data_IF_434459948408
#
_entry.id   IF_434459948408
#
_cell.length_a   1.000
_cell.length_b   1.000
_cell.length_c   1.000
_cell.angle_alpha   90.00
_cell.angle_beta   90.00
_cell.angle_gamma   90.00
#
_symmetry.space_group_name_H-M   'P 1'
#
loop_
_entity.id
_entity.type
_entity.pdbx_description
1 polymer ?
#
# COMPACT_ATOMS: atom_id res chain seq x y z
N UNK A 1 -98.34 5.56 35.11
CA UNK A 1 -98.25 4.41 36.71
C UNK A 1 -96.83 3.88 36.28
N UNK A 2 -95.96 3.47 37.14
CA UNK A 2 -94.97 3.01 37.74
C UNK A 2 -94.04 1.86 36.42
N UNK A 3 -92.56 2.32 36.51
CA UNK A 3 -91.94 1.91 36.87
C UNK A 3 -91.10 0.44 36.11
N UNK A 4 -89.75 0.73 35.81
CA UNK A 4 -88.75 -0.20 35.49
C UNK A 4 -88.30 -1.46 35.13
N UNK A 5 -87.46 -1.78 34.46
CA UNK A 5 -86.67 -2.96 34.96
C UNK A 5 -86.42 -4.10 33.66
N UNK A 6 -85.61 -4.48 33.48
CA UNK A 6 -83.96 -4.26 33.32
C UNK A 6 -82.94 -5.96 32.56
N UNK A 7 -82.20 -5.63 31.65
CA UNK A 7 -81.20 -6.43 31.07
C UNK A 7 -82.16 -7.68 30.72
N UNK A 8 -81.60 -8.26 29.28
CA UNK A 8 -80.91 -9.17 28.71
C UNK A 8 -79.94 -8.91 28.01
N UNK A 9 -78.87 -9.71 28.18
CA UNK A 9 -77.51 -9.46 27.01
C UNK A 9 -77.87 -10.33 25.85
N UNK A 10 -77.77 -9.58 24.48
CA UNK A 10 -77.62 -10.55 23.50
C UNK A 10 -76.37 -9.90 22.96
N UNK A 11 -75.45 -11.59 22.96
CA UNK A 11 -74.15 -11.63 22.24
C UNK A 11 -74.67 -12.03 20.94
N UNK A 12 -74.01 -10.89 19.72
CA UNK A 12 -73.90 -11.08 18.50
C UNK A 12 -72.68 -11.29 17.84
N UNK A 13 -72.52 -12.65 17.46
CA UNK A 13 -72.10 -13.47 16.92
C UNK A 13 -72.09 -12.94 15.56
N UNK A 14 -70.79 -12.44 15.32
CA UNK A 14 -70.47 -11.62 13.68
C UNK A 14 -69.66 -12.83 13.34
N UNK A 15 -69.84 -13.52 12.61
CA UNK A 15 -68.99 -14.49 11.53
C UNK A 15 -68.11 -13.39 10.78
N UNK A 16 -67.43 -12.80 11.00
CA UNK A 16 -66.48 -12.23 9.81
C UNK A 16 -65.82 -13.28 9.18
N UNK A 17 -65.90 -13.23 7.59
CA UNK A 17 -65.10 -14.15 7.09
C UNK A 17 -63.96 -13.35 6.46
N UNK A 18 -62.25 -13.97 7.27
CA UNK A 18 -61.45 -13.21 6.80
C UNK A 18 -60.87 -14.08 6.17
N UNK A 19 -61.05 -12.85 5.06
CA UNK A 19 -60.10 -13.43 3.39
C UNK A 19 -58.51 -13.08 3.73
N UNK A 20 -58.13 -14.40 4.62
CA UNK A 20 -56.56 -14.69 4.40
C UNK A 20 -56.01 -15.25 3.30
N UNK A 21 -55.81 -13.96 2.49
CA UNK A 21 -54.70 -13.57 1.54
C UNK A 21 -53.22 -13.72 2.12
N UNK A 22 -52.92 -14.76 2.35
CA UNK A 22 -51.58 -14.89 3.52
C UNK A 22 -50.96 -14.51 1.89
N UNK A 23 -50.75 -13.44 1.11
CA UNK A 23 -49.18 -12.61 0.81
C UNK A 23 -47.98 -13.59 1.88
N UNK A 24 -47.45 -14.41 1.06
CA UNK A 24 -46.36 -15.11 1.59
C UNK A 24 -45.40 -13.69 0.92
N UNK A 25 -44.83 -13.44 1.91
CA UNK A 25 -43.27 -12.47 1.50
C UNK A 25 -42.96 -13.48 0.71
N UNK A 26 -42.74 -13.80 -0.37
CA UNK A 26 -41.22 -14.78 -1.07
C UNK A 26 -40.47 -13.48 -0.29
N UNK A 27 -39.81 -14.13 0.69
CA UNK A 27 -38.23 -14.31 1.33
C UNK A 27 -37.42 -14.42 -0.91
N UNK A 28 -37.13 -12.66 -1.14
CA UNK A 28 -36.87 -12.82 -2.68
C UNK A 28 -35.30 -12.90 -1.74
N UNK A 29 -34.63 -14.57 -1.82
CA UNK A 29 -33.36 -15.23 -1.85
C UNK A 29 -32.89 -14.54 -3.08
N UNK A 30 -32.09 -13.34 -2.71
CA UNK A 30 -31.34 -12.71 -4.22
C UNK A 30 -30.67 -13.69 -4.65
N UNK A 31 -31.03 -14.12 -6.01
CA UNK A 31 -30.12 -14.87 -6.94
C UNK A 31 -28.97 -14.59 -7.00
N UNK A 32 -28.95 -13.00 -6.95
CA UNK A 32 -27.19 -12.81 -7.13
C UNK A 32 -26.45 -13.29 -6.07
N UNK A 33 -24.80 -13.48 -6.12
CA UNK A 33 -23.61 -13.70 -5.75
C UNK A 33 -23.83 -12.01 -4.64
N UNK A 34 -23.49 -12.33 -3.35
CA UNK A 34 -22.93 -11.73 -2.37
C UNK A 34 -21.69 -11.51 -2.44
N UNK A 35 -21.33 -9.92 -2.27
CA UNK A 35 -19.78 -10.17 -2.96
C UNK A 35 -19.45 -8.34 -1.92
N UNK A 36 -18.47 -8.80 -1.05
CA UNK A 36 -17.69 -7.34 -0.14
C UNK A 36 -16.63 -7.46 -1.11
N UNK A 37 -16.20 -5.97 -1.09
CA UNK A 37 -15.16 -5.29 -1.26
C UNK A 37 -14.25 -3.95 0.06
N UNK A 38 -13.31 -4.33 -0.43
CA UNK A 38 -12.66 -3.21 0.42
C UNK A 38 -12.63 -1.93 -0.14
N UNK A 39 -11.82 -1.31 -0.91
CA UNK A 39 -11.88 -0.38 -2.25
C UNK A 39 -12.40 -0.14 -3.31
N UNK A 40 -12.79 0.67 -3.54
CA UNK A 40 -13.21 0.84 -5.01
C UNK A 40 -12.88 0.25 -6.03
N UNK A 41 -11.58 0.46 -6.28
CA UNK A 41 -10.92 -0.59 -8.02
C UNK A 41 -11.72 -1.55 -7.67
N UNK A 42 -11.88 -2.61 -6.84
CA UNK A 42 -12.06 -4.34 -6.11
C UNK A 42 -14.00 -3.98 -7.02
N UNK A 43 -14.50 -2.81 -6.55
CA UNK A 43 -16.03 -2.73 -6.41
C UNK A 43 -16.36 -2.28 -7.85
N UNK A 44 -15.87 -1.71 -8.95
CA UNK A 44 -15.89 -1.05 -9.84
C UNK A 44 -15.37 -2.41 -10.49
N UNK A 45 -14.38 -3.47 -10.39
CA UNK A 45 -13.98 -4.60 -11.15
C UNK A 45 -15.07 -5.94 -11.06
N UNK A 46 -15.66 -6.28 -9.98
CA UNK A 46 -16.46 -6.87 -9.39
C UNK A 46 -17.78 -6.33 -10.12
N UNK A 47 -18.42 -4.73 -10.24
CA UNK A 47 -19.55 -4.97 -11.12
C UNK A 47 -19.61 -5.54 -12.23
N UNK A 48 -18.14 -4.46 -12.73
CA UNK A 48 -17.73 -4.68 -14.36
C UNK A 48 -18.16 -6.37 -14.50
N UNK A 49 -17.65 -7.07 -14.14
CA UNK A 49 -17.58 -8.41 -14.17
C UNK A 49 -19.14 -8.99 -14.09
N UNK A 50 -19.61 -8.74 -12.91
CA UNK A 50 -20.88 -9.26 -12.68
C UNK A 50 -21.67 -9.01 -12.84
N UNK A 51 -22.44 -7.47 -13.24
CA UNK A 51 -23.67 -6.80 -13.69
C UNK A 51 -24.56 -6.94 -12.81
N UNK A 52 -25.69 -7.76 -12.76
CA UNK A 52 -27.06 -7.50 -12.74
C UNK A 52 -27.07 -9.35 -11.79
N UNK A 53 -25.87 -9.95 -11.83
CA UNK A 53 -26.11 -11.03 -11.28
C UNK A 53 -24.82 -11.12 -10.28
N UNK A 54 -24.98 -9.84 -9.63
CA UNK A 54 -23.77 -9.68 -8.29
C UNK A 54 -24.62 -8.47 -7.65
N UNK A 55 -24.46 -8.68 -6.04
CA UNK A 55 -24.48 -7.52 -5.44
C UNK A 55 -23.44 -7.55 -5.24
N UNK A 56 -22.82 -6.22 -5.44
CA UNK A 56 -21.82 -5.76 -4.22
C UNK A 56 -21.74 -4.47 -3.86
N UNK A 57 -21.17 -4.36 -2.53
CA UNK A 57 -21.20 -3.76 -1.05
C UNK A 57 -19.35 -3.35 -1.21
N UNK A 58 -19.65 -1.95 -1.46
CA UNK A 58 -17.75 -1.45 -1.12
C UNK A 58 -18.36 -1.34 0.66
N UNK A 59 -17.29 -2.13 1.18
CA UNK A 59 -16.87 -2.00 2.67
C UNK A 59 -16.14 -0.44 3.12
N UNK A 60 -15.45 0.39 2.26
CA UNK A 60 -15.41 1.92 2.83
C UNK A 60 -16.49 2.68 2.58
N UNK A 61 -16.89 3.13 3.28
CA UNK A 61 -17.82 3.74 2.94
C UNK A 61 -17.01 5.09 1.65
N UNK A 62 -18.40 5.68 1.12
CA UNK A 62 -17.54 6.92 0.29
C UNK A 62 -16.95 8.32 0.86
N UNK A 63 -15.91 8.56 0.51
CA UNK A 63 -15.53 9.59 0.94
C UNK A 63 -14.69 9.50 2.23
N UNK A 64 -14.21 7.83 2.88
CA UNK A 64 -13.31 7.72 3.46
C UNK A 64 -12.15 7.15 3.64
N UNK A 65 -10.81 7.66 4.13
CA UNK A 65 -9.92 7.33 3.93
C UNK A 65 -9.57 5.90 4.24
N UNK A 66 -8.66 5.40 3.42
CA UNK A 66 -8.66 4.01 3.36
C UNK A 66 -7.31 3.20 4.44
N UNK A 67 -6.81 3.78 4.37
CA UNK A 67 -5.25 3.54 5.39
C UNK A 67 -5.80 3.73 6.24
N UNK A 68 -6.40 4.47 7.07
CA UNK A 68 -6.86 4.51 8.71
C UNK A 68 -8.18 3.62 8.68
N UNK A 69 -8.41 2.86 7.86
CA UNK A 69 -9.31 1.89 8.00
C UNK A 69 -9.34 1.11 9.15
N UNK A 70 -10.24 1.07 9.60
CA UNK A 70 -10.55 -0.34 10.80
C UNK A 70 -11.69 -0.99 10.67
N UNK A 71 -12.08 -2.18 10.41
CA UNK A 71 -13.48 -3.23 10.07
C UNK A 71 -14.49 -2.81 11.29
N UNK A 72 -15.33 -2.24 11.70
CA UNK A 72 -16.81 -2.41 12.19
C UNK A 72 -16.77 -3.81 12.53
N UNK A 73 -17.79 -4.17 13.68
CA UNK A 73 -18.04 -5.29 14.01
C UNK A 73 -19.51 -5.87 13.50
N UNK A 74 -19.83 -4.78 12.01
CA UNK A 74 -21.07 -4.50 11.39
C UNK A 74 -20.13 -4.91 9.94
N UNK A 75 -19.21 -4.83 9.77
CA UNK A 75 -18.43 -5.10 8.18
C UNK A 75 -18.15 -6.90 8.63
N UNK A 76 -17.66 -6.85 9.55
CA UNK A 76 -17.24 -8.41 9.98
C UNK A 76 -18.08 -8.96 9.80
N UNK A 77 -19.67 -8.81 10.13
CA UNK A 77 -20.66 -9.67 10.11
C UNK A 77 -20.81 -9.29 8.41
N UNK A 78 -20.95 -8.14 7.76
CA UNK A 78 -21.27 -8.45 6.65
C UNK A 78 -20.47 -9.38 5.80
N UNK A 79 -19.05 -9.19 5.92
CA UNK A 79 -17.96 -10.01 5.42
C UNK A 79 -18.46 -11.42 5.33
N UNK A 80 -18.83 -12.16 6.79
CA UNK A 80 -19.32 -13.60 7.23
C UNK A 80 -20.18 -13.75 6.29
N UNK A 81 -21.23 -12.98 5.97
CA UNK A 81 -22.76 -13.48 5.38
C UNK A 81 -22.51 -13.60 3.93
N UNK A 82 -21.22 -13.02 3.33
CA UNK A 82 -21.13 -12.56 1.93
C UNK A 82 -20.45 -13.90 1.03
N UNK A 83 -20.77 -14.42 -0.14
CA UNK A 83 -20.28 -15.61 -0.99
C UNK A 83 -18.81 -15.03 -1.45
N UNK A 84 -18.27 -13.79 -1.20
CA UNK A 84 -17.36 -13.41 -1.94
C UNK A 84 -16.57 -12.38 -0.96
N UNK A 85 -15.44 -12.42 -0.24
CA UNK A 85 -14.88 -10.93 0.52
C UNK A 85 -13.62 -11.36 -1.18
N UNK A 86 -13.27 -9.42 -1.03
CA UNK A 86 -12.18 -9.40 -1.95
C UNK A 86 -11.65 -8.04 -1.52
N UNK A 87 -10.27 -7.99 -0.97
CA UNK A 87 -9.43 -7.30 -0.53
C UNK A 87 -7.81 -6.83 -1.99
N UNK A 88 -6.86 -6.11 -1.30
CA UNK A 88 -6.17 -5.43 -1.88
C UNK A 88 -5.32 -6.61 -2.09
N UNK A 89 -4.45 -6.38 -0.96
CA UNK A 89 -2.91 -7.24 -0.08
C UNK A 89 -3.29 -6.88 1.35
N UNK A 90 -1.98 -7.66 1.85
CA UNK A 90 -1.58 -7.23 3.40
C UNK A 90 -1.26 -5.94 3.55
N UNK A 91 -0.44 -5.52 2.46
CA UNK A 91 0.35 -4.15 2.73
C UNK A 91 -0.89 -2.59 2.56
N UNK A 92 -1.75 -3.23 2.66
CA UNK A 92 -3.29 -2.41 2.00
C UNK A 92 -4.27 -2.34 3.07
N UNK A 93 -4.93 -3.57 3.60
CA UNK A 93 -5.59 -4.19 4.73
C UNK A 93 -5.00 -5.11 5.46
N UNK A 94 -3.85 -4.68 6.57
CA UNK A 94 -3.27 -5.56 7.28
C UNK A 94 -4.45 -6.35 8.57
N UNK A 95 -5.40 -5.94 8.74
CA UNK A 95 -6.52 -6.19 9.27
C UNK A 95 -7.16 -7.68 9.08
N UNK A 96 -7.32 -7.74 7.48
CA UNK A 96 -8.05 -8.55 7.19
C UNK A 96 -7.41 -10.03 7.24
N UNK A 97 -6.08 -10.54 7.45
CA UNK A 97 -6.30 -11.98 7.64
C UNK A 97 -6.50 -11.85 9.53
N UNK A 98 -6.38 -11.47 9.98
CA UNK A 98 -6.61 -11.23 11.27
C UNK A 98 -8.30 -11.70 11.79
N UNK A 99 -8.81 -10.64 10.91
CA UNK A 99 -10.21 -10.89 10.81
C UNK A 99 -11.12 -12.07 10.19
N UNK A 100 -9.94 -12.56 9.11
CA UNK A 100 -10.78 -14.11 8.42
C UNK A 100 -9.59 -15.61 9.04
N UNK A 101 -8.97 -14.96 10.11
CA UNK A 101 -9.00 -16.36 11.06
C UNK A 101 -9.95 -16.41 11.46
N UNK A 102 -10.89 -15.17 12.18
CA UNK A 102 -12.12 -15.48 13.08
C UNK A 102 -13.21 -15.82 12.67
N UNK A 103 -13.12 -15.77 11.28
CA UNK A 103 -14.53 -15.94 10.63
C UNK A 103 -14.61 -17.85 10.32
N UNK A 104 -15.36 -18.38 10.51
CA UNK A 104 -15.57 -19.61 10.25
C UNK A 104 -16.60 -19.59 9.35
N UNK A 105 -16.82 -20.42 7.55
CA UNK A 105 -17.09 -19.98 7.07
C UNK A 105 -16.89 -20.97 5.62
N UNK A 106 -18.28 -21.78 5.83
CA UNK A 106 -18.17 -22.53 4.29
C UNK A 106 -18.40 -22.14 3.05
N UNK A 107 -18.71 -21.00 3.32
CA UNK A 107 -19.55 -20.27 2.52
C UNK A 107 -18.35 -19.24 2.04
N UNK A 108 -17.92 -18.64 2.62
CA UNK A 108 -17.53 -17.52 1.96
C UNK A 108 -15.87 -17.71 1.40
N UNK A 109 -15.34 -17.35 0.31
CA UNK A 109 -14.99 -17.38 -0.79
C UNK A 109 -13.65 -15.78 -0.59
N UNK A 110 -12.88 -16.01 -0.39
CA UNK A 110 -11.80 -14.89 -0.32
C UNK A 110 -10.79 -14.73 -1.54
N UNK A 111 -10.70 -13.52 -1.70
CA UNK A 111 -10.11 -13.22 -3.23
C UNK A 111 -8.99 -11.74 -2.61
N UNK A 112 -7.58 -12.15 -2.38
CA UNK A 112 -6.23 -11.34 -2.49
C UNK A 112 -5.68 -10.75 -4.11
N UNK A 113 -6.54 -9.36 -4.38
CA UNK A 113 -6.14 -9.23 -5.52
C UNK A 113 -4.99 -8.53 -5.81
N UNK A 114 -3.85 -8.86 -5.32
CA UNK A 114 -2.12 -8.69 -5.37
C UNK A 114 -1.71 -9.83 -5.71
N UNK A 115 -2.20 -11.43 -5.49
CA UNK A 115 -1.78 -12.41 -5.94
C UNK A 115 -1.24 -12.29 -7.43
N UNK A 116 -0.28 -13.03 -7.47
CA UNK A 116 0.74 -13.22 -8.91
C UNK A 116 0.67 -11.57 -9.63
N UNK A 117 1.08 -10.18 -8.77
CA UNK A 117 1.78 -9.19 -9.00
C UNK A 117 3.12 -9.39 -8.03
N UNK A 118 3.68 -9.26 -9.04
CA UNK A 118 5.50 -8.41 -8.52
C UNK A 118 4.99 -6.90 -7.78
N UNK A 119 5.53 -7.16 -6.33
CA UNK A 119 5.16 -6.10 -5.68
C UNK A 119 6.65 -5.29 -5.24
N UNK A 120 6.45 -3.51 -5.30
CA UNK A 120 7.41 -2.79 -5.63
C UNK A 120 7.63 -2.71 -3.60
N UNK A 121 8.86 -2.37 -3.81
CA UNK A 121 9.19 -1.92 -2.40
C UNK A 121 8.59 -0.73 -1.37
N UNK A 122 8.30 -0.63 -0.45
CA UNK A 122 7.66 0.41 0.93
C UNK A 122 8.43 2.04 0.77
N UNK A 123 9.43 1.24 0.07
CA UNK A 123 10.41 2.75 0.10
C UNK A 123 10.62 3.04 -1.14
N UNK A 124 9.86 3.60 -2.18
CA UNK A 124 10.76 3.93 -3.53
C UNK A 124 11.63 5.16 -3.35
N UNK A 125 12.88 4.82 -3.69
CA UNK A 125 14.11 5.98 -4.25
C UNK A 125 15.03 5.38 -2.74
N UNK A 126 14.90 4.43 -2.28
CA UNK A 126 16.01 3.48 -1.54
C UNK A 126 16.25 2.25 -2.10
N UNK A 127 17.62 1.56 -2.28
CA UNK A 127 18.12 0.71 -2.68
C UNK A 127 18.05 -0.82 -1.84
N UNK A 128 17.40 -0.13 -0.50
CA UNK A 128 17.94 -0.22 1.12
C UNK A 128 16.87 -0.01 1.37
N UNK A 129 16.56 -1.20 2.57
CA UNK A 129 15.35 -0.90 3.86
C UNK A 129 15.61 -0.68 4.94
N UNK A 130 17.53 -0.64 5.63
CA UNK A 130 18.16 -0.29 6.30
C UNK A 130 19.13 0.50 6.05
N UNK A 131 19.50 1.56 7.05
CA UNK A 131 20.76 2.29 7.19
C UNK A 131 21.31 2.55 8.69
N UNK A 132 22.32 2.03 9.41
CA UNK A 132 22.97 2.02 10.71
C UNK A 132 23.98 3.11 10.63
N UNK A 133 24.52 3.84 11.45
CA UNK A 133 25.82 4.64 11.56
C UNK A 133 26.39 4.10 12.78
N UNK A 134 27.34 3.82 12.60
CA UNK A 134 28.45 3.25 13.74
C UNK A 134 29.67 3.33 13.88
N UNK A 135 30.35 3.71 14.57
CA UNK A 135 31.43 4.49 15.50
C UNK A 135 32.50 3.30 15.50
N UNK A 136 33.55 3.15 14.93
CA UNK A 136 34.02 1.31 14.87
C UNK A 136 35.34 1.97 14.74
N UNK A 137 36.33 0.67 15.65
CA UNK A 137 37.54 1.44 16.35
C UNK A 137 38.29 -0.04 15.17
N UNK A 138 39.17 0.11 15.25
CA UNK A 138 39.93 -0.76 14.45
C UNK A 138 40.32 -2.15 15.05
N UNK A 139 39.51 -3.34 14.09
CA UNK A 139 39.21 -4.42 14.50
C UNK A 139 38.50 -4.80 13.32
N UNK A 140 38.04 -6.41 14.30
CA UNK A 140 37.15 -7.45 13.63
C UNK A 140 35.80 -7.39 14.44
N UNK A 141 34.95 -6.98 13.22
CA UNK A 141 33.29 -7.07 14.10
C UNK A 141 32.90 -8.46 12.96
N UNK A 142 31.85 -9.37 13.89
CA UNK A 142 31.10 -10.35 13.26
C UNK A 142 28.68 -9.23 12.77
N UNK A 143 29.16 -9.89 11.59
CA UNK A 143 27.95 -9.59 11.30
C UNK A 143 27.12 -10.78 10.97
N UNK A 144 25.80 -11.16 11.87
CA UNK A 144 25.12 -12.59 11.47
C UNK A 144 23.88 -12.46 10.79
N UNK A 145 23.25 -13.64 10.30
CA UNK A 145 22.12 -13.81 10.01
C UNK A 145 22.03 -15.42 10.51
N UNK A 146 20.93 -14.86 10.97
CA UNK A 146 19.90 -16.36 11.66
C UNK A 146 18.69 -16.54 10.52
N UNK A 147 18.60 -17.91 10.52
CA UNK A 147 16.91 -18.74 10.42
C UNK A 147 16.01 -18.24 11.70
N UNK A 148 15.34 -17.60 10.78
CA UNK A 148 13.87 -17.20 11.76
C UNK A 148 12.46 -18.42 11.50
N UNK A 149 12.17 -18.81 12.93
CA UNK A 149 11.02 -19.89 12.38
C UNK A 149 11.56 -21.06 11.38
N UNK A 150 12.95 -21.43 11.37
CA UNK A 150 13.88 -22.41 10.54
C UNK A 150 14.03 -22.28 9.08
N UNK A 151 13.72 -20.95 8.43
CA UNK A 151 14.24 -20.58 7.22
C UNK A 151 14.87 -19.13 6.97
N UNK A 152 16.19 -18.80 6.07
CA UNK A 152 16.40 -17.37 6.09
C UNK A 152 15.26 -16.60 5.55
N UNK A 153 14.93 -15.36 5.85
CA UNK A 153 13.94 -14.44 4.90
C UNK A 153 14.41 -14.23 3.28
N UNK A 154 15.67 -14.22 3.44
CA UNK A 154 15.89 -14.24 1.78
C UNK A 154 17.27 -15.29 1.54
N UNK A 155 17.61 -15.64 0.42
CA UNK A 155 18.90 -16.21 0.32
C UNK A 155 20.03 -15.87 0.34
N UNK A 156 20.42 -14.39 0.17
CA UNK A 156 21.03 -13.86 0.03
C UNK A 156 20.97 -12.27 0.46
N UNK A 157 21.53 -11.50 1.17
CA UNK A 157 21.61 -10.04 1.20
C UNK A 157 22.68 -8.84 0.68
N UNK A 158 21.90 -7.98 0.09
CA UNK A 158 22.63 -6.87 -0.71
C UNK A 158 23.02 -6.06 0.81
N UNK A 159 24.89 -5.75 0.56
CA UNK A 159 25.25 -5.03 2.14
C UNK A 159 25.84 -3.92 1.30
N UNK A 160 26.36 -2.86 1.57
CA UNK A 160 27.33 -1.49 1.70
C UNK A 160 27.38 -0.92 2.89
N UNK A 161 29.20 -0.86 3.02
CA UNK A 161 30.02 -0.18 3.87
C UNK A 161 30.07 1.24 3.17
N UNK A 162 29.75 2.11 3.93
CA UNK A 162 29.96 3.56 3.28
C UNK A 162 31.46 4.32 4.79
N UNK A 163 32.58 4.43 4.39
CA UNK A 163 33.50 5.28 5.27
C UNK A 163 33.01 6.87 5.77
N UNK A 164 32.50 7.37 6.78
CA UNK A 164 32.06 8.68 6.61
C UNK A 164 32.74 9.57 7.50
N UNK A 165 32.84 10.79 6.33
CA UNK A 165 33.59 11.59 7.06
C UNK A 165 32.87 13.11 7.69
N UNK A 166 33.32 13.44 8.88
CA UNK A 166 32.23 14.50 9.10
C UNK A 166 32.71 15.93 8.80
N UNK A 167 31.96 16.81 7.61
CA UNK A 167 32.82 17.71 7.21
C UNK A 167 31.23 18.59 7.04
N UNK A 168 31.31 19.62 7.12
CA UNK A 168 29.68 21.01 7.18
C UNK A 168 29.28 20.69 6.00
N UNK A 169 29.50 20.12 5.09
CA UNK A 169 28.95 19.69 3.95
C UNK A 169 27.96 18.22 3.85
N UNK A 170 28.27 17.52 4.86
CA UNK A 170 28.37 15.58 5.04
C UNK A 170 26.74 15.55 5.58
N UNK A 171 25.58 14.89 5.20
CA UNK A 171 24.92 14.42 5.93
C UNK A 171 24.01 13.21 6.03
N UNK A 172 23.26 12.60 6.52
CA UNK A 172 23.21 11.24 7.06
C UNK A 172 22.22 11.07 5.36
N UNK A 173 21.42 11.96 5.14
CA UNK A 173 20.39 12.06 3.42
C UNK A 173 21.39 12.26 2.54
N UNK A 174 22.59 13.02 2.56
CA UNK A 174 23.58 12.85 1.47
C UNK A 174 24.20 11.60 0.96
N UNK A 175 24.45 10.81 2.39
CA UNK A 175 25.19 9.28 2.08
C UNK A 175 23.89 8.05 1.65
N UNK A 176 22.67 8.38 1.77
CA UNK A 176 21.51 7.79 1.70
C UNK A 176 21.33 7.83 -0.20
N UNK A 177 22.00 9.05 -0.44
CA UNK A 177 21.94 9.57 -1.86
C UNK A 177 23.63 8.42 -2.58
N UNK A 178 24.18 8.45 -1.90
CA UNK A 178 25.59 7.86 -2.26
C UNK A 178 25.40 6.36 -2.65
N UNK A 179 24.55 5.73 -1.22
CA UNK A 179 24.42 4.63 -1.02
C UNK A 179 23.53 4.29 -2.31
N UNK A 180 22.35 4.67 -2.60
CA UNK A 180 21.60 4.45 -3.68
C UNK A 180 21.91 3.59 -4.88
N UNK A 181 23.29 5.16 -5.04
CA UNK A 181 24.10 4.67 -6.56
C UNK A 181 24.99 3.80 -6.37
N UNK A 182 25.38 2.98 -4.76
CA UNK A 182 26.37 2.40 -4.61
C UNK A 182 25.65 0.67 -4.83
N UNK A 183 24.26 1.10 -4.50
CA UNK A 183 23.66 -0.54 -4.91
C UNK A 183 22.88 -1.24 -6.61
N UNK A 184 23.61 0.54 -7.54
CA UNK A 184 23.33 0.34 -8.84
C UNK A 184 24.91 -0.52 -8.98
N UNK A 185 26.02 -0.72 -9.00
CA UNK A 185 27.06 -1.32 -9.21
C UNK A 185 26.79 -2.87 -9.46
N UNK A 186 28.01 -3.33 -9.92
CA UNK A 186 27.98 -4.79 -9.48
C UNK A 186 28.52 -5.17 -8.11
N UNK A 187 28.28 -5.82 -7.10
CA UNK A 187 28.31 -6.31 -5.83
C UNK A 187 29.93 -7.20 -5.94
N UNK A 188 30.89 -7.35 -4.93
CA UNK A 188 31.63 -8.74 -4.65
C UNK A 188 31.09 -9.72 -3.73
N UNK A 189 30.79 -10.99 -4.35
CA UNK A 189 30.15 -11.69 -3.39
C UNK A 189 30.59 -12.28 -2.38
N UNK A 190 30.33 -12.61 -1.31
CA UNK A 190 30.46 -12.79 0.03
C UNK A 190 29.90 -14.13 0.74
N UNK A 191 30.98 -15.32 1.13
CA UNK A 191 30.29 -16.51 1.60
C UNK A 191 30.29 -16.46 3.09
N UNK A 192 29.76 -17.20 3.46
CA UNK A 192 29.86 -17.64 4.93
C UNK A 192 31.80 -17.55 5.43
N UNK A 193 32.22 -16.40 6.14
CA UNK A 193 33.24 -16.59 7.26
C UNK A 193 33.91 -15.26 6.17
N UNK A 194 33.43 -14.84 5.65
CA UNK A 194 34.29 -14.13 4.37
C UNK A 194 34.30 -12.79 5.07
N UNK A 195 35.20 -12.09 4.51
CA UNK A 195 35.38 -10.46 4.86
C UNK A 195 34.97 -9.86 4.07
N UNK A 196 34.32 -8.70 5.22
CA UNK A 196 33.88 -7.23 4.33
C UNK A 196 35.00 -6.18 4.81
N UNK A 197 35.40 -5.36 3.98
CA UNK A 197 36.19 -4.29 3.84
C UNK A 197 35.57 -2.75 4.66
N UNK A 198 36.50 -2.30 4.97
CA UNK A 198 36.10 -0.94 5.54
C UNK A 198 36.47 0.21 4.36
N UNK A 199 35.85 -0.03 3.77
CA UNK A 199 36.43 0.97 2.21
C UNK A 199 34.87 0.90 1.66
N UNK A 200 34.35 1.83 1.22
CA UNK A 200 32.87 2.21 0.54
C UNK A 200 33.12 1.07 -0.50
N UNK A 201 32.00 -0.03 -0.80
CA UNK A 201 31.93 -1.07 -1.84
C UNK A 201 30.41 -1.32 -1.27
N UNK A 202 29.85 -2.16 -2.43
CA UNK A 202 28.70 -2.90 -2.17
C UNK A 202 29.15 -4.96 -2.59
N UNK A 203 28.78 -5.13 -1.58
CA UNK A 203 28.56 -6.85 -1.43
C UNK A 203 27.54 -7.50 -1.65
N UNK A 204 27.72 -8.83 -1.75
CA UNK A 204 26.61 -9.60 -1.99
C UNK A 204 26.66 -10.98 -1.24
N UNK A 205 26.37 -11.33 -0.22
CA UNK A 205 26.20 -11.92 0.79
C UNK A 205 25.32 -12.91 0.51
N UNK A 206 26.39 -14.27 0.64
CA UNK A 206 25.57 -15.28 0.16
C UNK A 206 25.52 -16.29 1.37
N UNK A 207 23.91 -16.56 1.94
CA UNK A 207 23.75 -17.12 2.88
C UNK A 207 23.84 -19.15 3.28
N UNK A 208 24.47 -19.50 4.09
CA UNK A 208 24.56 -21.28 3.89
C UNK A 208 23.35 -21.40 4.16
N UNK A 209 22.79 -22.14 3.16
CA UNK A 209 21.19 -22.56 3.62
C UNK A 209 20.96 -23.83 4.36
N UNK A 210 22.21 -24.73 4.49
CA UNK A 210 22.57 -25.81 5.43
C UNK A 210 23.02 -25.23 7.08
N UNK A 211 23.35 -24.34 7.52
CA UNK A 211 23.77 -23.78 8.63
C UNK A 211 22.38 -22.60 9.08
N UNK A 212 22.01 -23.09 10.46
CA UNK A 212 21.23 -21.97 10.98
C UNK A 212 21.76 -20.92 11.14
N UNK A 213 22.86 -20.24 11.32
CA UNK A 213 23.20 -18.84 10.92
C UNK A 213 24.76 -18.93 10.06
N UNK A 214 24.41 -17.88 9.37
CA UNK A 214 25.43 -17.67 8.25
C UNK A 214 26.78 -16.11 9.69
N UNK A 215 27.50 -16.42 8.97
CA UNK A 215 28.49 -15.25 9.88
C UNK A 215 29.84 -14.30 9.05
N UNK A 216 29.64 -13.25 8.48
CA UNK A 216 30.25 -12.61 7.63
C UNK A 216 31.23 -11.09 8.80
N UNK A 217 32.51 -11.07 8.31
CA UNK A 217 33.43 -10.30 9.29
C UNK A 217 33.85 -8.91 8.62
N UNK A 218 33.33 -8.38 8.84
CA UNK A 218 33.88 -6.65 8.61
C UNK A 218 34.92 -6.49 9.43
N UNK A 219 36.15 -6.34 9.03
CA UNK A 219 37.56 -6.01 8.26
C UNK A 219 37.74 -4.18 8.76
N UNK A 220 37.70 -3.62 10.24
CA UNK A 220 37.94 -2.33 10.21
C UNK A 220 39.41 -2.23 10.19
N UNK A 221 40.14 -1.75 9.19
CA UNK A 221 41.83 -1.36 9.34
C UNK A 221 41.80 0.55 10.05
N UNK A 222 40.27 1.03 9.66
CA UNK A 222 40.76 2.30 10.04
C UNK A 222 39.92 2.61 10.95
N UNK A 223 39.90 3.82 12.41
CA UNK A 223 38.80 3.68 13.16
C UNK A 223 38.11 4.82 12.45
N UNK A 224 37.00 5.13 12.68
CA UNK A 224 36.58 6.24 12.35
C UNK A 224 34.04 6.02 12.33
N UNK A 225 34.00 6.20 11.70
CA UNK A 225 32.42 6.57 11.59
C UNK A 225 31.63 5.57 10.12
N UNK A 226 31.51 4.64 10.29
CA UNK A 226 31.01 3.87 8.80
C UNK A 226 29.33 4.14 8.87
N UNK A 227 28.28 4.05 7.94
CA UNK A 227 27.61 4.01 7.72
C UNK A 227 26.81 2.75 6.99
N UNK A 228 26.60 1.72 7.42
CA UNK A 228 25.78 0.35 6.96
C UNK A 228 24.50 0.47 6.20
N UNK A 229 24.47 0.15 4.90
CA UNK A 229 23.27 -0.21 4.41
C UNK A 229 22.56 -1.49 3.77
N UNK A 230 21.71 -2.20 4.38
CA UNK A 230 21.37 -3.03 3.91
C UNK A 230 20.10 -3.53 3.40
N UNK A 231 19.96 -4.14 1.94
CA UNK A 231 18.81 -4.22 1.15
C UNK A 231 17.51 -4.76 2.06
N UNK A 232 17.59 -5.39 2.93
CA UNK A 232 16.64 -5.98 4.09
C UNK A 232 16.72 -5.53 5.86
N UNK A 233 15.67 -5.16 6.26
CA UNK A 233 15.99 -5.01 7.76
C UNK A 233 16.86 -5.94 8.44
N UNK A 234 18.51 -5.74 9.30
CA UNK A 234 18.93 -6.96 9.96
C UNK A 234 18.31 -7.89 10.98
N UNK A 235 17.23 -7.10 11.36
CA UNK A 235 16.57 -7.77 12.49
C UNK A 235 15.72 -8.61 11.81
N UNK A 236 15.32 -8.84 10.56
CA UNK A 236 14.48 -9.91 10.47
C UNK A 236 15.24 -11.48 10.20
N UNK A 237 16.62 -11.42 10.44
CA UNK A 237 17.49 -12.15 10.55
C UNK A 237 17.87 -12.22 11.77
N UNK A 238 17.19 -12.01 12.55
CA UNK A 238 17.87 -12.29 14.05
C UNK A 238 16.67 -13.54 14.69
N UNK A 239 17.20 -14.10 15.19
CA UNK A 239 16.75 -15.12 15.90
C UNK A 239 16.85 -15.23 17.43
N UNK A 240 17.91 -15.15 17.82
CA UNK A 240 18.42 -15.37 19.37
C UNK A 240 19.30 -14.25 19.70
N UNK A 241 20.13 -13.76 18.83
CA UNK A 241 21.52 -12.76 19.28
C UNK A 241 21.47 -11.46 18.45
N UNK A 242 21.31 -10.82 18.61
CA UNK A 242 22.00 -9.48 17.75
C UNK A 242 22.82 -9.39 16.69
N UNK A 243 22.44 -9.03 15.45
CA UNK A 243 22.92 -9.34 14.04
C UNK A 243 24.73 -8.62 13.96
N UNK A 244 24.99 -7.59 14.80
CA UNK A 244 26.00 -7.29 14.78
C UNK A 244 27.02 -7.24 16.25
N UNK A 245 28.27 -7.87 16.25
CA UNK A 245 29.19 -8.06 17.23
C UNK A 245 30.62 -7.51 17.67
N UNK A 246 30.90 -7.42 18.34
CA UNK A 246 32.53 -7.52 18.36
C UNK A 246 33.42 -8.77 18.74
N UNK A 247 34.35 -8.46 18.27
CA UNK A 247 35.13 -10.42 18.92
C UNK A 247 34.95 -10.64 20.11
N UNK A 248 34.44 -9.73 21.64
CA UNK A 248 34.17 -10.30 22.51
C UNK A 248 33.18 -10.60 23.21
N UNK A 249 32.43 -10.31 21.72
CA UNK A 249 30.57 -11.15 21.66
C UNK A 249 29.73 -10.12 22.17
N UNK A 250 30.63 -8.69 21.72
CA UNK A 250 28.99 -7.81 22.59
C UNK A 250 28.89 -7.64 21.62
N UNK A 251 27.15 -7.04 21.81
CA UNK A 251 26.39 -6.39 20.70
C UNK A 251 27.06 -4.56 20.42
N UNK A 252 26.90 -4.69 19.41
CA UNK A 252 27.35 -3.12 18.63
C UNK A 252 26.13 -2.87 18.14
N UNK A 253 25.73 -1.65 18.36
CA UNK A 253 24.54 -0.82 18.20
C UNK A 253 24.71 0.52 17.72
N UNK A 254 23.56 0.46 16.70
CA UNK A 254 23.96 1.44 15.65
C UNK A 254 24.15 2.55 16.88
N UNK A 255 24.80 3.88 16.44
CA UNK A 255 24.79 5.40 17.27
C UNK A 255 23.03 6.52 16.52
N UNK A 256 22.74 5.36 15.63
CA UNK A 256 21.63 6.48 15.15
C UNK A 256 20.80 5.38 13.79
N UNK A 257 20.14 4.86 13.31
CA UNK A 257 19.71 4.39 12.24
C UNK A 257 18.67 4.91 11.87
N UNK A 258 17.80 4.98 10.32
CA UNK A 258 16.76 5.00 9.74
C UNK A 258 15.37 4.55 10.40
N UNK A 259 15.66 3.90 11.79
CA UNK A 259 14.73 4.30 12.17
C UNK A 259 14.40 4.58 13.65
N UNK A 260 15.32 5.18 14.43
CA UNK A 260 15.96 6.11 15.11
C UNK A 260 15.56 7.15 15.33
N UNK A 261 16.09 8.04 14.32
CA UNK A 261 15.65 9.79 13.97
C UNK A 261 14.85 10.46 14.38
N UNK A 262 13.86 9.28 14.30
CA UNK A 262 12.59 9.75 15.12
C UNK A 262 11.79 10.06 16.55
N UNK A 263 13.43 9.45 17.22
CA UNK A 263 12.72 9.30 18.82
C UNK A 263 13.37 10.42 19.92
N UNK A 264 13.76 11.73 19.11
CA UNK A 264 14.32 12.80 19.83
C UNK A 264 13.47 13.71 19.80
N UNK A 265 12.65 13.97 20.06
CA UNK A 265 11.33 15.32 20.91
C UNK A 265 10.10 14.59 21.35
N UNK A 266 10.32 13.96 22.37
CA UNK A 266 9.51 14.19 23.66
C UNK A 266 9.58 13.21 24.86
N UNK A 267 9.53 13.67 26.12
CA UNK A 267 9.25 12.51 27.27
C UNK A 267 7.45 11.99 27.51
N UNK A 268 8.04 10.94 27.78
CA UNK A 268 7.17 9.97 28.38
C UNK A 268 5.31 9.99 28.02
N UNK A 269 5.03 9.02 26.96
CA UNK A 269 4.26 8.18 26.61
C UNK A 269 4.05 6.35 26.31
N UNK A 270 4.27 5.66 27.00
CA UNK A 270 4.28 4.66 26.72
C UNK A 270 2.67 4.58 25.84
N UNK A 271 2.56 4.45 24.51
CA UNK A 271 1.54 3.83 23.49
C UNK A 271 2.21 2.46 22.70
N UNK A 272 1.92 1.68 22.75
CA UNK A 272 1.65 0.80 21.77
C UNK A 272 0.80 0.72 20.29
N UNK A 273 1.90 1.60 19.14
CA UNK A 273 1.13 1.42 17.98
C UNK A 273 2.47 1.15 17.25
N UNK A 274 2.71 0.08 16.70
CA UNK A 274 3.14 -0.78 15.47
C UNK A 274 2.16 -0.35 14.58
N UNK A 275 2.63 0.66 14.01
CA UNK A 275 2.10 1.10 12.17
C UNK A 275 3.58 0.72 11.71
N UNK A 276 3.44 -0.72 11.75
CA UNK A 276 3.47 -1.70 10.54
C UNK A 276 4.02 -1.20 9.29
N UNK A 277 4.64 -0.07 8.72
CA UNK A 277 4.16 0.29 7.18
C UNK A 277 5.14 -1.36 6.70
N UNK A 278 3.87 -1.99 6.02
CA UNK A 278 4.49 -3.07 4.94
C UNK A 278 5.35 -3.27 4.29
N UNK A 279 6.09 -3.63 4.43
CA UNK A 279 7.45 -4.11 3.03
C UNK A 279 7.17 -3.38 1.80
N UNK A 280 5.91 -3.36 1.02
CA UNK A 280 5.75 -3.14 -0.06
C UNK A 280 5.12 -1.94 -0.37
N UNK A 281 4.85 -1.46 -1.48
CA UNK A 281 4.01 -0.21 -2.02
C UNK A 281 2.14 -0.98 -1.84
N UNK A 282 1.61 -0.77 -1.29
CA UNK A 282 -0.02 -1.32 -1.87
C UNK A 282 -1.19 -0.72 -2.73
N UNK A 283 0.00 0.49 -3.54
CA UNK A 283 -1.26 0.80 -4.40
C UNK A 283 -1.23 -0.18 -5.95
N UNK A 284 -1.03 -0.73 -6.06
CA UNK A 284 -0.96 -2.04 -7.20
C UNK A 284 -2.32 -1.78 -8.49
N UNK A 285 -3.37 -1.15 -7.72
CA UNK A 285 -4.35 -0.59 -8.93
C UNK A 285 -4.13 0.56 -9.80
N UNK A 286 -3.13 1.24 -9.51
CA UNK A 286 -2.57 2.18 -10.21
C UNK A 286 -1.89 2.03 -11.45
N UNK A 287 -1.54 1.00 -11.61
CA UNK A 287 -1.05 0.37 -13.03
C UNK A 287 -2.06 -0.72 -13.83
N UNK A 288 -2.36 0.14 -14.71
CA UNK A 288 -3.52 -0.59 -15.54
C UNK A 288 -3.15 -2.20 -15.75
N UNK A 289 -1.93 -2.67 -16.11
CA UNK A 289 -1.37 -4.02 -16.27
C UNK A 289 -2.01 -4.87 -15.03
N UNK A 290 -1.46 -4.31 -13.97
CA UNK A 290 -1.36 -5.23 -12.42
C UNK A 290 -3.35 -4.73 -12.18
N UNK A 291 -4.35 -3.86 -12.92
CA UNK A 291 -5.40 -3.95 -12.90
C UNK A 291 -6.58 -4.90 -13.77
N UNK A 292 -5.66 -5.76 -14.39
CA UNK A 292 -5.80 -6.50 -15.43
C UNK A 292 -5.54 -7.76 -14.36
N UNK A 293 -4.82 -8.28 -14.03
CA UNK A 293 -4.61 -9.61 -13.13
C UNK A 293 -5.31 -9.61 -11.72
N UNK A 294 -5.67 -8.30 -11.14
CA UNK A 294 -6.71 -8.26 -10.22
C UNK A 294 -8.31 -8.29 -10.70
N UNK A 295 -8.30 -8.66 -11.69
CA UNK A 295 -9.56 -8.77 -12.85
C UNK A 295 -9.43 -10.37 -13.08
N UNK A 296 -8.67 -10.56 -13.29
CA UNK A 296 -8.43 -12.28 -13.24
C UNK A 296 -8.64 -12.91 -12.10
N UNK A 297 -8.20 -12.54 -11.04
CA UNK A 297 -8.09 -13.24 -9.75
C UNK A 297 -9.50 -12.98 -9.49
N UNK A 298 -9.91 -11.71 -9.63
CA UNK A 298 -11.91 -11.90 -8.98
C UNK A 298 -12.44 -12.96 -10.26
N UNK A 299 -12.60 -12.97 -11.52
CA UNK A 299 -13.01 -13.67 -12.49
C UNK A 299 -12.98 -15.10 -11.98
N UNK A 300 -11.70 -15.55 -11.56
CA UNK A 300 -11.29 -17.11 -11.40
C UNK A 300 -12.40 -17.37 -10.10
N UNK A 301 -12.03 -16.69 -8.89
CA UNK A 301 -13.28 -16.81 -7.74
C UNK A 301 -14.88 -16.88 -8.20
N UNK A 302 -15.32 -15.73 -8.63
CA UNK A 302 -16.86 -15.64 -9.25
C UNK A 302 -17.01 -16.74 -9.83
N UNK A 303 -16.13 -16.97 -10.90
CA UNK A 303 -16.89 -18.46 -11.82
C UNK A 303 -17.03 -19.76 -10.79
N UNK A 304 -15.90 -19.86 -9.92
CA UNK A 304 -15.96 -20.89 -8.56
C UNK A 304 -17.60 -20.60 -7.71
N UNK A 305 -17.69 -19.53 -7.62
CA UNK A 305 -18.99 -19.26 -6.45
C UNK A 305 -19.91 -19.51 -7.30
N UNK A 306 -20.08 -19.05 -8.77
CA UNK A 306 -21.19 -19.30 -9.08
C UNK A 306 -21.07 -19.86 -10.88
N UNK A 307 -20.99 -21.12 -10.94
CA UNK A 307 -20.85 -21.73 -12.15
C UNK A 307 -21.65 -21.58 -13.12
N UNK A 308 -23.14 -21.09 -12.97
CA UNK A 308 -23.68 -21.44 -13.93
C UNK A 308 -23.94 -20.12 -14.45
N UNK A 309 -23.24 -19.18 -14.43
CA UNK A 309 -23.29 -17.42 -15.02
C UNK A 309 -21.73 -17.97 -15.26
N UNK A 310 -20.77 -18.55 -15.72
CA UNK A 310 -19.47 -18.58 -15.68
C UNK A 310 -19.31 -18.06 -17.41
N UNK A 311 -20.12 -18.51 -18.33
CA UNK A 311 -19.86 -18.22 -19.25
C UNK A 311 -20.17 -16.43 -19.74
N UNK A 312 -21.07 -16.00 -18.86
CA UNK A 312 -21.18 -14.43 -19.01
C UNK A 312 -20.05 -13.60 -17.86
N UNK A 313 -19.50 -14.04 -16.75
CA UNK A 313 -18.83 -13.70 -16.39
C UNK A 313 -17.16 -13.48 -16.76
N UNK A 314 -17.03 -14.65 -17.83
CA UNK A 314 -15.83 -14.21 -18.62
C UNK A 314 -16.18 -13.35 -20.04
N UNK A 315 -16.84 -13.21 -20.67
CA UNK A 315 -17.24 -12.19 -21.87
C UNK A 315 -17.09 -11.04 -21.13
N UNK A 316 -17.73 -10.79 -19.72
CA UNK A 316 -17.15 -9.37 -19.12
C UNK A 316 -16.30 -8.62 -18.98
N UNK A 317 -15.76 -10.02 -17.94
CA UNK A 317 -14.14 -9.81 -17.76
C UNK A 317 -13.57 -9.37 -18.73
N UNK A 318 -13.45 -9.96 -20.14
CA UNK A 318 -12.72 -9.85 -21.62
C UNK A 318 -13.01 -8.50 -21.85
N UNK A 319 -14.35 -7.82 -22.35
CA UNK A 319 -14.54 -6.56 -22.74
C UNK A 319 -13.87 -5.86 -21.63
N UNK A 320 -14.08 -5.91 -20.38
CA UNK A 320 -13.43 -4.68 -19.30
C UNK A 320 -12.14 -4.94 -19.38
N UNK A 321 -11.27 -6.21 -19.58
CA UNK A 321 -9.83 -5.94 -20.05
C UNK A 321 -9.24 -5.53 -21.35
N UNK A 322 -10.65 -5.70 -22.10
CA UNK A 322 -10.00 -4.77 -23.45
C UNK A 322 -9.96 -3.17 -23.41
N UNK A 323 -10.41 -2.70 -22.69
CA UNK A 323 -10.93 -1.18 -21.62
C UNK A 323 -9.61 -1.47 -21.47
N UNK A 324 -9.01 -1.97 -20.26
CA UNK A 324 -7.93 -1.55 -18.94
C UNK A 324 -6.56 -1.59 -20.55
N UNK A 325 -6.43 -2.56 -21.57
CA UNK A 325 -5.69 -2.56 -22.56
C UNK A 325 -5.35 -1.40 -23.45
N UNK A 326 -6.69 -1.18 -23.38
CA UNK A 326 -6.83 0.40 -24.27
C UNK A 326 -6.53 1.38 -23.63
N UNK A 327 -6.49 1.67 -22.61
CA UNK A 327 -6.16 2.99 -21.25
C UNK A 327 -4.63 2.36 -21.27
N UNK A 328 -4.32 1.40 -20.99
CA UNK A 328 -2.75 1.27 -21.08
C UNK A 328 -1.88 1.87 -22.21
N UNK A 329 -2.66 1.52 -23.21
CA UNK A 329 -1.75 1.83 -24.75
C UNK A 329 -2.18 3.27 -24.56
N UNK A 330 -3.54 3.78 -24.43
CA UNK A 330 -3.18 5.23 -24.53
C UNK A 330 -2.68 5.96 -23.79
N UNK A 331 -2.28 5.57 -22.24
CA UNK A 331 -1.48 6.04 -21.66
C UNK A 331 0.31 5.69 -22.24
N UNK A 332 0.75 4.68 -22.35
CA UNK A 332 2.13 4.68 -23.00
C UNK A 332 2.31 5.35 -24.05
N UNK A 333 1.26 5.79 -24.72
CA UNK A 333 1.52 6.91 -25.86
C UNK A 333 1.30 8.18 -25.87
N UNK A 334 0.20 8.31 -24.94
CA UNK A 334 0.48 10.03 -24.82
C UNK A 334 0.88 10.54 -24.27
N UNK A 335 1.97 9.54 -23.06
CA UNK A 335 2.68 10.14 -22.04
C UNK A 335 4.41 9.98 -22.70
N UNK A 336 4.63 9.19 -24.04
CA UNK A 336 6.01 9.18 -24.39
C UNK A 336 6.49 10.56 -24.36
N UNK A 337 5.42 11.65 -25.12
CA UNK A 337 6.77 12.36 -25.49
C UNK A 337 6.53 13.58 -24.45
N UNK A 338 5.85 13.70 -23.22
CA UNK A 338 5.79 15.20 -22.05
C UNK A 338 7.15 15.80 -22.32
N UNK A 339 7.27 16.47 -21.99
CA UNK A 339 8.33 17.66 -21.74
C UNK A 339 9.20 17.20 -20.03
N UNK A 340 8.08 16.97 -19.36
CA UNK A 340 8.33 16.26 -17.90
C UNK A 340 8.03 14.92 -17.46
N UNK A 341 8.86 14.68 -16.99
CA UNK A 341 8.70 12.67 -16.36
C UNK A 341 9.14 13.17 -15.03
N UNK A 342 8.93 14.27 -14.37
CA UNK A 342 8.98 14.17 -12.96
C UNK A 342 7.23 14.60 -12.36
N UNK A 343 7.02 13.80 -11.87
CA UNK A 343 5.41 14.15 -11.21
C UNK A 343 5.73 15.02 -9.36
N UNK A 344 5.95 16.60 -9.81
CA UNK A 344 4.88 16.94 -8.37
C UNK A 344 4.12 16.46 -7.60
N UNK A 345 4.12 16.38 -6.18
CA UNK A 345 3.11 15.72 -6.09
C UNK A 345 3.10 16.30 -4.13
N UNK A 346 1.94 16.91 -4.00
CA UNK A 346 1.81 17.30 -2.62
C UNK A 346 0.86 17.17 -1.99
N UNK A 347 1.23 15.46 -1.47
CA UNK A 347 0.30 14.59 -0.37
C UNK A 347 1.31 13.30 -0.58
N UNK A 348 0.64 12.07 -0.09
CA UNK A 348 1.14 10.81 -0.11
C UNK A 348 0.70 9.96 -1.71
N UNK A 349 2.10 9.60 -2.21
CA UNK A 349 2.41 9.27 -3.58
C UNK A 349 1.83 7.80 -4.31
N UNK A 350 0.75 7.56 -4.06
CA UNK A 350 0.23 6.08 -4.29
C UNK A 350 -0.03 5.97 -5.99
N UNK A 351 1.23 6.25 -6.37
CA UNK A 351 1.49 6.39 -7.62
C UNK A 351 2.54 5.47 -8.45
N UNK A 352 3.65 4.50 -7.36
CA UNK A 352 4.40 3.85 -7.50
C UNK A 352 4.27 3.00 -8.53
N UNK A 353 3.46 2.42 -8.32
CA UNK A 353 3.02 1.17 -9.84
C UNK A 353 2.84 1.94 -11.51
N UNK A 354 2.37 2.92 -10.94
CA UNK A 354 2.36 4.42 -12.56
C UNK A 354 3.44 4.44 -12.87
N UNK A 355 4.10 5.37 -11.62
CA UNK A 355 5.11 5.76 -11.99
C UNK A 355 6.60 5.06 -12.84
N UNK A 356 6.54 3.81 -12.15
CA UNK A 356 7.46 2.54 -12.51
C UNK A 356 6.88 2.02 -13.79
N UNK A 357 5.61 1.57 -13.78
CA UNK A 357 5.03 1.27 -15.54
C UNK A 357 5.44 1.92 -16.57
N UNK A 358 5.26 3.64 -16.39
CA UNK A 358 5.69 4.37 -17.56
C UNK A 358 6.58 5.41 -17.29
N UNK A 359 7.22 5.05 -16.41
CA UNK A 359 8.76 5.63 -16.32
C UNK A 359 8.60 6.92 -16.09
N UNK A 360 8.13 7.70 -14.95
CA UNK A 360 8.17 8.74 -14.32
C UNK A 360 9.12 8.61 -13.04
N UNK A 361 10.12 9.89 -12.38
CA UNK A 361 10.23 10.55 -11.36
C UNK A 361 9.15 11.16 -10.82
N UNK A 362 8.99 11.11 -9.27
CA UNK A 362 7.95 11.62 -8.72
C UNK A 362 8.91 12.57 -7.53
N UNK A 363 8.18 13.47 -7.01
CA UNK A 363 8.70 14.10 -5.46
C UNK A 363 7.55 14.37 -4.59
N UNK A 364 7.48 14.13 -3.58
CA UNK A 364 6.57 14.86 -2.95
C UNK A 364 7.55 15.01 -1.12
N UNK A 365 7.00 16.17 -0.83
CA UNK A 365 7.29 16.29 0.62
C UNK A 365 7.04 15.79 1.69
N UNK A 366 6.16 14.58 1.16
CA UNK A 366 5.99 13.56 1.69
C UNK A 366 6.69 12.38 2.04
N UNK A 367 7.07 12.07 3.25
CA UNK A 367 8.22 10.53 3.19
C UNK A 367 7.14 9.55 3.15
N UNK A 368 7.80 8.34 2.82
CA UNK A 368 6.85 6.96 2.25
C UNK A 368 5.14 7.23 1.67
N UNK A 369 4.34 6.05 2.38
CA UNK A 369 3.08 5.58 2.10
C UNK A 369 2.27 5.93 2.97
N UNK A 370 2.39 6.77 3.79
CA UNK A 370 1.34 7.16 4.87
C UNK A 370 0.72 8.39 4.22
N UNK A 371 -0.75 8.48 4.49
CA UNK A 371 -1.28 9.39 4.50
C UNK A 371 -1.42 10.53 5.56
N UNK A 372 -1.29 10.43 6.74
CA UNK A 372 -1.08 11.58 7.78
C UNK A 372 -0.18 12.05 8.30
N UNK A 373 1.25 11.63 7.53
CA UNK A 373 2.45 11.74 7.71
C UNK A 373 2.35 13.61 7.53
N UNK A 374 2.00 14.10 7.91
CA UNK A 374 2.19 15.78 7.80
C UNK A 374 3.99 16.13 7.88
N UNK A 375 4.30 17.18 6.18
CA UNK A 375 5.92 16.86 6.11
C UNK A 375 5.94 18.35 6.98
N UNK A 376 6.99 18.61 6.94
CA UNK A 376 8.33 19.35 8.06
C UNK A 376 8.06 20.92 6.95
N UNK A 377 8.20 21.97 7.73
CA UNK A 377 8.91 23.33 6.67
C UNK A 377 9.30 23.76 6.22
N UNK A 378 10.93 22.68 6.56
CA UNK A 378 12.10 22.58 5.48
C UNK A 378 11.09 22.05 4.45
N UNK A 379 11.00 20.91 4.19
CA UNK A 379 10.66 20.12 3.26
C UNK A 379 9.48 20.84 2.29
N UNK A 380 8.33 21.71 2.82
CA UNK A 380 7.97 22.01 2.07
C UNK A 380 8.66 23.66 1.30
N UNK A 381 9.91 24.24 2.13
CA UNK A 381 10.10 25.18 1.49
C UNK A 381 11.27 24.63 0.12
N UNK A 382 11.78 23.52 0.35
CA UNK A 382 12.85 22.76 -0.32
C UNK A 382 11.87 22.45 -1.71
N UNK A 383 10.71 22.12 -1.95
CA UNK A 383 9.62 21.50 -2.76
C UNK A 383 9.65 23.15 -3.28
N UNK A 384 9.64 24.35 -3.15
CA UNK A 384 9.11 25.28 -3.61
C UNK A 384 10.48 25.85 -4.34
N UNK A 385 11.39 25.85 -3.48
CA UNK A 385 12.54 26.21 -4.23
C UNK A 385 12.74 25.01 -5.79
N UNK A 386 12.46 23.79 -5.84
CA UNK A 386 12.85 22.99 -6.74
C UNK A 386 11.79 23.18 -7.88
N UNK A 387 10.66 23.33 -7.38
CA UNK A 387 9.47 23.85 -8.41
C UNK A 387 10.04 24.94 -9.24
N UNK A 388 10.25 25.93 -8.67
CA UNK A 388 10.83 27.30 -8.90
C UNK A 388 12.10 27.09 -10.09
N UNK A 389 12.94 26.51 -9.50
CA UNK A 389 14.61 25.92 -10.50
C UNK A 389 13.94 24.99 -11.35
N UNK A 390 13.25 24.49 -11.35
CA UNK A 390 12.28 23.34 -12.54
C UNK A 390 11.92 24.43 -13.46
N UNK A 391 10.80 25.13 -13.11
CA UNK A 391 10.19 26.24 -13.48
C UNK A 391 8.93 24.94 -13.90
N UNK A 392 8.27 24.24 -12.89
CA UNK A 392 7.59 23.18 -12.72
C UNK A 392 6.18 23.94 -12.19
N UNK A 393 5.31 23.91 -13.05
CA UNK A 393 3.69 24.89 -13.26
C UNK A 393 2.31 24.21 -12.51
N UNK A 394 3.18 23.17 -12.25
CA UNK A 394 2.02 22.21 -11.67
C UNK A 394 2.31 21.54 -10.57
N UNK A 395 1.61 21.25 -9.48
CA UNK A 395 1.60 20.34 -8.17
C UNK A 395 0.00 19.54 -8.20
N UNK A 396 0.81 17.93 -8.19
CA UNK A 396 -0.34 17.05 -8.14
C UNK A 396 -0.92 16.99 -6.61
N UNK A 397 -2.00 16.63 -6.30
CA UNK A 397 -2.56 16.17 -5.39
C UNK A 397 -3.61 15.23 -5.17
N UNK A 398 -3.88 14.23 -4.14
CA UNK A 398 -4.88 13.18 -3.77
C UNK A 398 -6.42 13.28 -3.74
N UNK A 399 -7.11 12.87 -4.16
CA UNK A 399 -8.56 12.73 -3.61
C UNK A 399 -8.57 12.87 -2.27
N UNK A 400 -10.04 13.20 -1.75
CA UNK A 400 -10.74 13.14 -0.76
C UNK A 400 -10.15 13.94 0.82
N UNK A 401 -8.61 14.48 1.01
CA UNK A 401 -8.00 15.21 1.49
C UNK A 401 -8.19 16.48 1.37
N UNK A 402 -7.93 17.70 2.45
CA UNK A 402 -7.58 18.99 1.86
C UNK A 402 -6.27 19.22 1.83
N UNK A 403 -6.12 19.36 0.38
CA UNK A 403 -4.59 19.45 0.15
C UNK A 403 -3.98 20.66 0.51
N UNK A 404 -3.94 21.06 1.64
CA UNK A 404 -3.34 22.20 2.58
C UNK A 404 -1.74 22.46 1.92
N UNK A 405 -1.15 21.23 1.76
CA UNK A 405 0.53 21.48 1.74
C UNK A 405 0.87 22.29 -0.22
N UNK A 406 -0.03 21.06 -1.06
CA UNK A 406 -0.17 21.95 -2.23
C UNK A 406 -0.83 23.18 -2.13
N UNK A 407 -1.41 23.55 -1.20
CA UNK A 407 -2.16 24.72 -1.53
C UNK A 407 -1.39 25.86 -0.57
N UNK A 408 -0.61 25.43 0.04
CA UNK A 408 0.61 26.26 0.71
C UNK A 408 1.78 26.72 -0.46
N UNK A 409 2.28 25.74 -1.36
CA UNK A 409 2.86 25.41 -2.45
C UNK A 409 2.46 25.93 -3.28
N UNK A 410 1.68 25.83 -4.05
CA UNK A 410 0.80 26.76 -5.31
C UNK A 410 0.95 28.07 -4.96
N UNK A 411 0.22 28.75 -3.69
CA UNK A 411 0.76 30.10 -3.46
C UNK A 411 1.99 30.33 -3.68
N UNK A 412 2.79 29.62 -3.21
CA UNK A 412 4.34 30.37 -3.08
C UNK A 412 5.12 30.41 -4.25
N UNK A 413 4.67 29.46 -5.41
CA UNK A 413 5.31 28.79 -6.49
C UNK A 413 4.52 29.56 -7.85
N UNK A 414 3.30 30.42 -7.08
CA UNK A 414 2.59 30.49 -8.33
C UNK A 414 2.09 29.23 -9.68
N UNK A 415 2.41 27.91 -9.03
CA UNK A 415 1.33 26.77 -9.85
C UNK A 415 0.35 26.63 -9.42
N UNK A 416 -0.11 25.42 -10.94
CA UNK A 416 -1.79 25.19 -10.91
C UNK A 416 -2.06 23.80 -10.02
N UNK A 417 -2.93 23.67 -9.18
CA UNK A 417 -3.26 22.97 -8.60
C UNK A 417 -4.01 21.96 -9.57
N UNK A 418 -3.93 20.19 -9.66
CA UNK A 418 -4.62 18.91 -10.44
C UNK A 418 -4.63 17.87 -9.64
N UNK A 419 -6.08 17.34 -9.52
CA UNK A 419 -6.06 16.84 -8.47
C UNK A 419 -5.46 15.26 -9.54
N UNK A 420 -4.64 14.21 -8.71
CA UNK A 420 -4.26 12.79 -9.40
C UNK A 420 -5.15 12.21 -8.71
N UNK A 421 -5.97 11.60 -9.36
CA UNK A 421 -6.99 10.56 -8.15
C UNK A 421 -6.81 9.15 -8.25
N UNK A 422 -6.35 8.40 -7.06
CA UNK A 422 -5.94 7.69 -6.66
C UNK A 422 -6.82 6.59 -6.40
N UNK A 423 -8.16 6.77 -7.06
CA UNK A 423 -8.79 5.54 -7.45
C UNK A 423 -9.05 4.49 -5.87
N UNK A 424 -8.55 4.47 -4.97
CA UNK A 424 -8.70 4.22 -3.93
C UNK A 424 -10.37 4.12 -2.85
N UNK A 425 -10.87 5.48 -3.35
CA UNK A 425 -12.29 5.81 -2.75
C UNK A 425 -13.05 6.45 -3.69
N UNK A 426 -14.04 6.72 -3.86
CA UNK A 426 -15.29 7.68 -4.49
C UNK A 426 -15.59 8.36 -3.31
N UNK A 427 -15.88 9.96 -3.89
CA UNK A 427 -16.87 10.74 -3.00
C UNK A 427 -18.57 9.85 -3.57
N UNK A 428 -19.12 10.70 -2.23
CA UNK A 428 -20.66 9.95 -2.58
C UNK A 428 -21.10 10.49 -3.79
N UNK A 429 -21.08 11.76 -4.52
CA UNK A 429 -21.66 12.43 -5.56
C UNK A 429 -20.71 11.32 -7.03
N UNK A 430 -19.69 11.37 -6.65
CA UNK A 430 -18.88 10.66 -8.55
C UNK A 430 -19.95 8.90 -8.35
N UNK A 431 -19.13 8.19 -6.80
CA UNK A 431 -20.38 7.00 -7.22
C UNK A 431 -22.26 7.05 -7.61
N UNK A 432 -22.48 8.57 -7.27
CA UNK A 432 -23.72 8.67 -7.94
C UNK A 432 -24.04 9.00 -8.86
N UNK A 433 -22.78 9.74 -9.57
CA UNK A 433 -22.88 9.53 -11.03
C UNK A 433 -21.98 8.63 -11.75
N UNK A 434 -21.83 7.19 -11.35
CA UNK A 434 -21.48 6.21 -12.36
C UNK A 434 -20.21 6.55 -12.41
N UNK A 435 -19.11 7.32 -11.94
CA UNK A 435 -17.83 6.84 -11.96
C UNK A 435 -17.35 5.62 -11.78
N UNK A 436 -16.34 5.46 -12.82
CA UNK A 436 -15.68 4.07 -12.97
C UNK A 436 -14.38 4.48 -12.72
N UNK A 437 -13.94 2.92 -12.45
CA UNK A 437 -11.73 3.36 -12.51
C UNK A 437 -11.58 3.81 -14.24
N UNK A 438 -12.01 3.38 -14.78
CA UNK A 438 -11.45 3.51 -16.31
C UNK A 438 -11.58 4.94 -16.27
N UNK A 439 -13.04 5.86 -16.16
CA UNK A 439 -13.24 7.04 -16.38
C UNK A 439 -12.13 7.77 -15.54
N UNK A 440 -11.83 7.55 -14.28
CA UNK A 440 -10.84 8.23 -13.15
C UNK A 440 -9.56 7.81 -13.53
N UNK A 441 -8.86 7.05 -14.52
CA UNK A 441 -7.51 6.83 -14.85
C UNK A 441 -7.55 7.56 -16.42
N UNK A 442 -8.57 7.45 -17.22
CA UNK A 442 -8.87 8.41 -18.29
C UNK A 442 -8.26 9.86 -17.89
N UNK A 443 -9.77 10.34 -16.73
CA UNK A 443 -9.40 11.79 -16.38
C UNK A 443 -7.59 12.50 -15.51
N UNK A 444 -7.11 11.16 -15.27
CA UNK A 444 -5.63 11.47 -14.47
C UNK A 444 -4.54 11.16 -15.70
N UNK A 445 -4.77 10.71 -16.67
CA UNK A 445 -3.85 10.73 -18.40
C UNK A 445 -4.86 12.10 -18.90
N UNK A 446 -5.33 12.98 -19.17
CA UNK A 446 -5.85 14.21 -19.54
C UNK A 446 -4.82 14.99 -18.30
N UNK A 447 -5.14 15.07 -17.26
CA UNK A 447 -4.76 16.24 -16.01
C UNK A 447 -2.88 15.83 -16.20
N UNK A 448 -2.42 15.05 -16.33
CA UNK A 448 -0.89 14.48 -16.47
C UNK A 448 -0.74 15.19 -17.62
N UNK A 449 -1.14 14.94 -18.91
CA UNK A 449 -0.90 16.00 -20.17
C UNK A 449 -0.54 17.21 -19.91
N UNK A 450 -1.82 18.19 -19.12
CA UNK A 450 -1.88 19.19 -19.07
C UNK A 450 -0.38 19.71 -18.43
N UNK A 451 -0.79 19.46 -17.19
CA UNK A 451 0.11 19.44 -15.95
C UNK A 451 2.05 19.08 -16.27
N UNK A 452 2.39 18.71 -16.99
CA UNK A 452 3.27 17.96 -17.29
C UNK A 452 3.92 18.43 -18.83
N UNK A 453 3.05 19.10 -19.60
CA UNK A 453 3.70 19.58 -20.69
C UNK A 453 3.95 21.29 -20.76
N UNK A 454 3.78 21.79 -19.39
CA UNK A 454 4.43 22.82 -18.87
C UNK A 454 3.50 23.93 -19.65
N UNK A 455 2.79 23.56 -19.98
CA UNK A 455 1.64 25.27 -20.38
C UNK A 455 0.79 26.44 -19.72
#
# INVERSE_FOLDING_TARGET
>A
MKIKYLAILMLFLFSTVGCSTTQSKEDVTSDKVQIVTTLFPQYDFAKAIGQDKVEVMLLLPPGVEAHSYEPTPQDIVAIKEADLFIYTGEGMEPWAHKTLEGINSDKLKVVDSSKNIELLSGHEGEAFEWAGTFELKQGKYTWSFAKVDGDYADPEMLFAIIPFEDSEDSTIEATHKEGNHLFEEEPEAIKNGGAISDKEGLYKLIFDQTQDKTEFILDIQTEGTYVVLTQHFPTEFEADEHFFKDLDGTDVEALGDSHEEHAKEDEHFEDDHDHDHGAFDPHIWTDPLNAIIMVDNILETLVEVDPSNAEFYNENAKKYKEELNALHEDLLGELADLKSRTIIYGGHFAFGYFAHRYDFEHVSPYEGFSPDAEPTPQKIAEMVDLMNSLQVKTIFYEELLDPKVSRVIANETGAEMALLHGAHNVSKDELQKGVTYITIMRENLERLKVGLNGE
#
